data_IF_885037492202
#
_entry.id   IF_885037492202
#
_cell.length_a   1.000
_cell.length_b   1.000
_cell.length_c   1.000
_cell.angle_alpha   90.00
_cell.angle_beta   90.00
_cell.angle_gamma   90.00
#
_symmetry.space_group_name_H-M   'P 1'
#
loop_
_entity.id
_entity.type
_entity.pdbx_description
1 polymer ?
#
# COMPACT_ATOMS: atom_id res chain seq x y z
N UNK A 1 -19.26 -9.23 -2.85
CA UNK A 1 -19.12 -8.16 -2.53
C UNK A 1 -18.72 -7.12 -3.22
N UNK A 2 -19.38 -5.72 -3.36
CA UNK A 2 -19.16 -4.58 -3.68
C UNK A 2 -18.05 -3.84 -3.20
N UNK A 3 -16.89 -3.56 -3.47
CA UNK A 3 -15.98 -3.28 -2.61
C UNK A 3 -15.23 -2.11 -3.44
N UNK A 4 -14.68 -1.04 -2.76
CA UNK A 4 -13.65 -0.19 -3.06
C UNK A 4 -12.41 0.27 -2.52
N UNK A 5 -11.04 0.40 -2.88
CA UNK A 5 -10.08 0.69 -3.15
C UNK A 5 -9.72 1.98 -2.77
N UNK A 6 -9.47 2.92 -1.22
CA UNK A 6 -9.27 3.89 -1.01
C UNK A 6 -7.64 4.13 -1.16
N UNK A 7 -6.89 4.85 -2.35
CA UNK A 7 -5.84 5.34 -2.47
C UNK A 7 -5.36 6.97 -2.57
N UNK A 8 -3.78 6.91 -2.04
CA UNK A 8 -2.93 8.39 -2.28
C UNK A 8 -1.90 7.92 -2.90
N UNK A 9 -1.46 8.41 -4.29
CA UNK A 9 -0.18 7.66 -5.27
C UNK A 9 0.61 8.56 -5.14
N UNK A 10 1.32 9.42 -4.29
CA UNK A 10 1.98 10.08 -2.99
C UNK A 10 2.74 10.65 -4.82
N UNK A 11 4.49 10.21 -4.22
CA UNK A 11 5.26 10.35 -5.63
C UNK A 11 5.10 10.53 -7.29
N UNK A 12 4.32 9.04 -6.72
CA UNK A 12 4.23 8.59 -8.48
C UNK A 12 2.68 8.73 -8.91
N UNK A 13 2.23 10.28 -8.34
CA UNK A 13 1.21 10.95 -8.63
C UNK A 13 1.43 12.00 -9.79
N UNK A 14 0.28 12.09 -10.29
CA UNK A 14 0.83 13.41 -11.74
C UNK A 14 1.45 12.70 -12.66
N UNK A 15 0.91 11.69 -13.15
CA UNK A 15 1.43 10.72 -14.47
C UNK A 15 0.19 10.72 -15.31
N UNK A 16 0.58 10.46 -16.74
CA UNK A 16 -0.32 10.26 -17.63
C UNK A 16 -0.95 8.73 -17.91
N UNK A 17 -1.57 8.71 -18.50
CA UNK A 17 -2.85 7.17 -18.84
C UNK A 17 -1.23 6.47 -19.45
N UNK A 18 -1.29 4.66 -19.11
CA UNK A 18 -0.29 4.75 -19.67
C UNK A 18 -0.75 4.33 -21.03
N UNK A 19 -1.73 4.38 -22.30
CA UNK A 19 -1.90 4.44 -23.47
C UNK A 19 -1.75 5.75 -23.93
N UNK A 20 -1.21 6.62 -23.37
CA UNK A 20 -0.84 7.72 -23.74
C UNK A 20 0.30 8.33 -23.63
N UNK A 21 1.32 8.07 -22.80
CA UNK A 21 2.68 8.12 -22.62
C UNK A 21 2.86 7.24 -21.03
N UNK A 22 4.21 7.53 -20.69
CA UNK A 22 5.03 6.96 -19.05
C UNK A 22 5.43 8.39 -19.22
N UNK A 23 5.48 8.39 -17.50
CA UNK A 23 6.31 9.51 -16.78
C UNK A 23 5.43 10.74 -15.65
N UNK A 24 6.09 11.49 -15.44
CA UNK A 24 4.84 12.13 -14.38
C UNK A 24 5.08 13.51 -15.73
N UNK A 25 3.75 13.91 -15.53
CA UNK A 25 3.46 15.65 -16.08
C UNK A 25 4.16 16.20 -14.86
N UNK A 26 4.62 16.97 -15.23
CA UNK A 26 5.33 18.05 -14.56
C UNK A 26 3.91 19.32 -13.99
N UNK A 27 4.93 19.86 -12.57
CA UNK A 27 3.19 20.63 -11.93
C UNK A 27 2.98 21.87 -13.09
N UNK A 28 3.79 22.32 -13.62
CA UNK A 28 3.64 23.63 -14.75
C UNK A 28 3.01 23.24 -16.20
N UNK A 29 2.94 21.81 -16.44
CA UNK A 29 2.64 21.39 -17.61
C UNK A 29 0.79 21.46 -17.42
N UNK A 30 -0.01 21.16 -18.33
CA UNK A 30 -1.66 20.88 -18.37
C UNK A 30 -2.17 19.44 -17.79
N UNK A 31 -2.60 19.67 -16.47
CA UNK A 31 -3.20 18.93 -15.87
C UNK A 31 -2.05 18.06 -14.93
N UNK A 32 -1.07 18.93 -14.77
CA UNK A 32 0.13 18.35 -13.87
C UNK A 32 -0.19 18.99 -12.34
N UNK A 33 -0.08 18.43 -11.18
CA UNK A 33 0.54 18.76 -10.01
C UNK A 33 1.47 18.56 -9.29
N UNK A 34 1.80 19.32 -7.88
CA UNK A 34 2.65 18.79 -7.14
C UNK A 34 2.66 17.64 -6.05
N UNK A 35 3.20 16.35 -6.67
CA UNK A 35 3.28 15.21 -5.89
C UNK A 35 3.39 15.64 -4.47
N UNK A 36 3.36 14.59 -3.81
CA UNK A 36 3.88 14.88 -2.02
C UNK A 36 4.46 13.13 -1.40
N UNK A 37 5.13 13.41 -0.51
CA UNK A 37 5.88 12.19 0.03
C UNK A 37 5.93 12.08 1.55
N UNK A 38 6.96 11.23 1.92
CA UNK A 38 7.68 11.37 2.93
C UNK A 38 8.08 12.30 2.89
N UNK A 39 9.10 12.15 1.71
CA UNK A 39 10.43 12.81 1.76
C UNK A 39 10.78 13.00 0.22
N UNK A 40 12.06 13.73 0.01
CA UNK A 40 12.19 14.69 -1.57
C UNK A 40 12.35 13.89 -2.36
N UNK A 41 12.56 11.87 -2.09
CA UNK A 41 13.54 11.08 -2.96
C UNK A 41 12.04 11.07 -3.97
N UNK A 42 12.53 10.90 -5.41
CA UNK A 42 11.72 10.38 -6.67
C UNK A 42 11.93 9.04 -6.68
N UNK A 43 10.55 8.76 -7.81
CA UNK A 43 10.62 7.25 -8.32
C UNK A 43 11.52 7.35 -8.99
N UNK A 44 11.60 8.01 -10.61
CA UNK A 44 12.72 7.99 -11.19
C UNK A 44 13.57 9.28 -11.02
N UNK A 45 15.08 8.97 -11.89
CA UNK A 45 15.66 10.07 -11.75
C UNK A 45 15.32 11.37 -12.82
N UNK A 46 14.10 10.60 -13.66
CA UNK A 46 13.45 12.26 -14.28
C UNK A 46 12.26 12.48 -13.70
N UNK A 47 12.07 11.84 -13.11
CA UNK A 47 10.70 12.98 -12.16
C UNK A 47 11.59 14.50 -11.77
N UNK A 48 10.18 15.63 -11.03
CA UNK A 48 10.54 16.21 -10.15
C UNK A 48 10.20 15.92 -8.87
N UNK A 49 11.16 16.75 -7.90
CA UNK A 49 11.35 15.87 -6.47
C UNK A 49 9.58 16.18 -5.47
N UNK A 50 9.39 15.21 -4.76
CA UNK A 50 7.47 15.32 -3.89
C UNK A 50 8.39 16.27 -3.19
N UNK A 51 6.80 17.13 -2.79
CA UNK A 51 6.91 18.31 -1.28
C UNK A 51 7.17 16.76 -0.26
N UNK A 52 7.99 17.28 0.77
CA UNK A 52 7.96 16.16 1.79
C UNK A 52 6.90 16.98 2.79
N UNK A 53 5.65 15.65 3.00
CA UNK A 53 4.59 16.21 4.04
C UNK A 53 5.13 16.55 5.55
N UNK A 54 4.73 17.51 5.89
CA UNK A 54 4.24 18.18 7.39
C UNK A 54 3.72 17.18 8.36
N UNK A 55 3.77 17.16 9.40
CA UNK A 55 3.18 16.47 10.62
C UNK A 55 1.29 16.66 9.87
N UNK A 56 1.26 18.08 9.56
CA UNK A 56 0.07 18.81 9.98
C UNK A 56 -0.75 18.16 8.19
N UNK A 57 0.21 17.99 7.41
CA UNK A 57 -0.56 17.20 6.22
C UNK A 57 -0.42 15.68 6.39
N UNK A 58 0.55 15.48 7.19
CA UNK A 58 0.12 13.48 7.49
C UNK A 58 -1.38 13.94 8.28
N UNK A 59 -1.28 14.46 9.26
CA UNK A 59 -2.70 14.18 9.67
C UNK A 59 -4.15 14.55 8.80
N UNK A 60 -3.97 15.69 7.98
CA UNK A 60 -4.62 16.16 6.77
C UNK A 60 -5.23 14.67 5.52
N UNK A 61 -4.43 14.36 5.27
CA UNK A 61 -4.37 13.07 4.66
C UNK A 61 -5.29 11.59 5.56
N UNK A 62 -4.92 11.37 6.45
CA UNK A 62 -5.79 11.07 8.00
C UNK A 62 -6.62 10.89 7.36
N UNK A 63 -7.30 11.96 7.50
CA UNK A 63 -8.85 12.80 7.28
C UNK A 63 -9.37 12.66 6.23
N UNK A 64 -8.98 12.86 5.00
CA UNK A 64 -8.87 12.58 4.01
C UNK A 64 -9.60 11.09 3.42
N UNK A 65 -8.67 10.21 4.09
CA UNK A 65 -9.20 9.05 3.74
C UNK A 65 -10.24 8.22 4.55
N UNK A 66 -10.57 9.19 6.31
CA UNK A 66 -11.71 8.69 7.25
C UNK A 66 -13.07 9.35 6.15
N UNK A 67 -12.77 10.93 5.42
CA UNK A 67 -13.72 11.21 4.77
C UNK A 67 -14.16 10.33 3.64
N UNK A 68 -13.06 10.09 2.54
CA UNK A 68 -13.19 9.45 1.86
C UNK A 68 -13.70 8.03 2.17
N UNK A 69 -13.81 7.06 2.98
CA UNK A 69 -14.18 6.02 3.67
C UNK A 69 -15.96 5.80 3.92
N UNK A 70 -16.11 7.16 4.65
CA UNK A 70 -17.84 8.18 5.18
C UNK A 70 -18.46 7.76 3.78
N UNK A 71 -17.90 8.75 2.59
CA UNK A 71 -18.52 8.34 1.32
C UNK A 71 -18.78 7.27 0.65
N UNK A 72 -17.45 6.11 0.78
CA UNK A 72 -17.35 5.08 0.02
C UNK A 72 -18.79 3.99 0.76
N UNK A 73 -19.11 4.24 1.86
CA UNK A 73 -20.05 3.42 3.25
C UNK A 73 -21.73 3.85 2.58
N UNK A 74 -22.03 5.70 2.27
CA UNK A 74 -23.00 6.17 1.67
C UNK A 74 -23.47 6.17 0.35
N UNK A 75 -21.85 5.45 -0.44
CA UNK A 75 -22.58 5.07 -1.70
C UNK A 75 -22.99 3.88 -1.97
N UNK A 76 -22.62 3.10 -0.60
CA UNK A 76 -23.20 1.31 -0.93
C UNK A 76 -22.32 0.47 -1.21
N UNK A 77 -20.87 0.86 -1.37
CA UNK A 77 -19.78 -0.43 -0.98
C UNK A 77 -19.97 -1.12 -0.04
N UNK A 78 -19.16 -2.76 0.17
CA UNK A 78 -19.69 -3.27 0.98
C UNK A 78 -18.47 -3.55 1.80
N UNK A 79 -17.78 -3.36 1.29
CA UNK A 79 -15.94 -3.06 2.30
C UNK A 79 -15.54 -1.79 1.28
N UNK A 80 -14.41 -1.72 2.16
CA UNK A 80 -13.39 -0.82 1.93
C UNK A 80 -11.72 -1.55 1.96
N UNK A 81 -10.85 -1.07 0.72
CA UNK A 81 -9.49 -1.96 1.19
C UNK A 81 -8.98 -0.51 1.05
N UNK A 82 -7.97 -0.88 2.21
CA UNK A 82 -6.51 0.39 2.55
C UNK A 82 -5.68 0.29 1.04
N UNK A 83 -5.15 1.02 -0.09
CA UNK A 83 -4.12 0.92 -0.78
C UNK A 83 -2.52 1.21 0.44
N UNK A 84 -1.81 0.36 0.49
CA UNK A 84 -0.48 0.68 0.87
C UNK A 84 0.43 0.09 0.23
N UNK A 85 0.39 -0.40 -0.76
CA UNK A 85 1.44 -1.09 -1.67
C UNK A 85 1.49 -0.61 -3.06
N UNK A 86 2.75 -0.91 -4.08
CA UNK A 86 2.84 -0.56 -5.39
C UNK A 86 3.00 0.72 -5.29
N UNK A 87 4.05 1.13 -3.83
CA UNK A 87 4.83 2.14 -3.88
C UNK A 87 4.13 3.58 -4.02
N UNK A 88 2.84 3.27 -3.73
CA UNK A 88 1.98 4.27 -3.68
C UNK A 88 2.72 5.17 -2.38
N UNK A 89 1.76 6.28 -1.62
CA UNK A 89 1.83 6.81 -0.16
C UNK A 89 2.13 6.11 0.74
N UNK A 90 1.42 5.55 1.42
CA UNK A 90 1.22 4.58 2.13
C UNK A 90 2.50 3.32 1.93
N UNK A 91 3.09 2.89 1.10
CA UNK A 91 4.28 2.43 0.80
C UNK A 91 4.95 2.98 0.58
N UNK A 92 5.41 4.34 0.18
CA UNK A 92 6.07 5.25 0.65
C UNK A 92 7.04 5.61 2.03
N UNK A 93 5.42 5.14 3.04
CA UNK A 93 6.39 5.98 4.04
C UNK A 93 6.83 4.32 5.01
N UNK A 94 5.92 2.74 4.58
CA UNK A 94 6.49 1.76 4.85
C UNK A 94 8.01 1.40 4.52
N UNK A 95 8.68 2.25 3.38
CA UNK A 95 10.05 1.32 2.65
C UNK A 95 10.98 2.68 3.44
N UNK A 96 12.01 2.20 4.24
CA UNK A 96 13.22 3.07 4.08
C UNK A 96 13.88 3.92 3.12
N UNK A 97 13.42 2.93 1.74
CA UNK A 97 14.30 3.42 0.27
C UNK A 97 13.20 4.83 -0.09
N UNK A 98 12.14 5.30 0.54
CA UNK A 98 11.30 6.36 -0.02
C UNK A 98 11.23 7.66 1.25
N UNK A 99 10.86 6.73 2.44
CA UNK A 99 11.15 7.01 3.58
C UNK A 99 12.52 7.33 4.29
N UNK A 100 13.35 9.01 4.06
CA UNK A 100 14.03 9.33 4.54
C UNK A 100 13.82 10.19 6.10
N UNK A 101 12.54 10.70 6.77
CA UNK A 101 12.39 10.84 7.70
C UNK A 101 13.10 10.29 8.71
N UNK A 102 13.22 11.80 10.25
CA UNK A 102 14.10 11.89 11.45
C UNK A 102 12.33 11.91 12.18
N UNK A 103 11.44 12.35 11.95
CA UNK A 103 10.31 12.37 13.28
C UNK A 103 9.73 11.00 13.10
N UNK A 104 8.86 11.39 14.24
CA UNK A 104 7.61 10.22 14.41
C UNK A 104 7.55 9.16 12.94
N UNK A 105 7.32 9.75 11.90
CA UNK A 105 7.16 8.90 10.99
C UNK A 105 7.64 8.28 10.15
N UNK A 106 8.79 8.18 10.74
CA UNK A 106 10.36 7.90 9.87
C UNK A 106 11.26 7.07 10.72
N UNK A 107 12.49 6.58 9.99
CA UNK A 107 13.59 5.65 10.59
C UNK A 107 13.36 4.50 10.96
N UNK A 108 12.60 3.91 12.88
CA UNK A 108 12.26 2.71 12.99
C UNK A 108 10.91 1.63 12.29
N UNK A 109 11.16 0.84 12.24
CA UNK A 109 9.91 -0.36 11.51
C UNK A 109 8.66 0.73 12.23
N UNK A 110 8.69 0.63 13.33
CA UNK A 110 7.24 1.11 14.03
C UNK A 110 7.00 2.61 13.56
N UNK A 111 8.09 3.52 13.59
CA UNK A 111 8.07 4.62 13.17
C UNK A 111 7.42 4.63 11.54
N UNK A 112 7.87 3.87 10.80
CA UNK A 112 7.59 3.44 9.35
C UNK A 112 5.98 3.21 8.84
N UNK A 113 5.80 2.57 9.86
CA UNK A 113 4.17 1.29 9.82
C UNK A 113 2.66 2.78 10.66
N UNK A 114 3.50 3.86 11.04
CA UNK A 114 2.66 4.44 11.72
C UNK A 114 1.66 4.99 11.34
N UNK A 115 1.97 5.75 9.93
CA UNK A 115 0.96 6.30 9.16
C UNK A 115 -0.16 5.04 8.66
N UNK A 116 0.17 4.20 8.03
CA UNK A 116 -0.55 3.16 7.71
C UNK A 116 -1.86 2.63 9.04
N UNK A 117 -1.06 2.38 10.16
CA UNK A 117 -1.77 1.89 11.44
C UNK A 117 -3.36 3.03 11.97
N UNK A 118 -2.51 4.03 11.64
CA UNK A 118 -3.35 5.75 11.97
C UNK A 118 -4.10 5.66 10.58
N UNK A 119 -3.88 5.52 9.27
CA UNK A 119 -4.80 5.48 8.64
C UNK A 119 -5.90 4.73 8.86
N UNK A 120 -5.72 2.89 8.95
CA UNK A 120 -7.02 2.40 9.27
C UNK A 120 -7.87 2.78 10.41
N UNK A 121 -7.22 3.17 11.83
CA UNK A 121 -8.09 3.47 12.36
C UNK A 121 -8.62 5.00 12.63
N UNK A 122 -8.08 5.72 11.31
CA UNK A 122 -9.38 6.90 11.51
C UNK A 122 -10.12 6.70 10.51
N UNK A 123 -10.15 5.31 9.64
CA UNK A 123 -11.04 5.30 9.02
C UNK A 123 -12.03 4.05 9.42
N UNK A 124 -11.82 3.28 10.66
CA UNK A 124 -12.63 2.47 11.64
C UNK A 124 -13.34 3.55 12.16
N UNK A 125 -12.94 4.35 12.55
CA UNK A 125 -13.89 5.24 13.41
C UNK A 125 -14.77 6.31 12.93
N UNK A 126 -14.61 6.22 11.48
CA UNK A 126 -15.34 7.14 10.71
C UNK A 126 -16.59 6.31 9.81
N UNK A 127 -16.82 5.05 9.79
CA UNK A 127 -17.51 4.06 9.25
C UNK A 127 -18.25 2.85 10.29
N UNK A 128 -19.17 2.64 10.00
CA UNK A 128 -20.30 2.07 11.50
C UNK A 128 -19.43 1.10 11.93
N UNK A 129 -19.70 0.59 12.93
CA UNK A 129 -19.14 -0.45 13.90
C UNK A 129 -18.69 -1.94 13.37
N UNK A 130 -17.50 -2.94 12.86
CA UNK A 130 -17.60 -3.87 12.13
C UNK A 130 -17.92 -3.78 10.69
N UNK A 131 -17.93 -2.27 10.32
CA UNK A 131 -17.44 -2.49 8.77
C UNK A 131 -16.29 -2.94 8.37
N UNK A 132 -16.14 -3.47 7.23
CA UNK A 132 -15.30 -4.53 6.43
C UNK A 132 -14.11 -3.62 6.01
N UNK A 133 -12.41 -3.54 6.61
CA UNK A 133 -11.82 -2.83 6.35
C UNK A 133 -10.34 -3.40 6.26
N UNK A 134 -10.43 -3.92 4.81
CA UNK A 134 -9.13 -4.90 4.40
C UNK A 134 -7.66 -3.86 3.96
N UNK A 135 -6.49 -4.22 4.20
CA UNK A 135 -5.08 -3.43 3.36
C UNK A 135 -4.53 -4.13 2.53
N UNK A 136 -3.84 -3.38 1.52
CA UNK A 136 -3.44 -4.35 0.30
C UNK A 136 -1.85 -3.74 0.90
N UNK A 137 -0.79 -4.73 0.67
CA UNK A 137 0.44 -4.44 1.09
C UNK A 137 0.81 -5.37 -0.15
N UNK A 138 2.66 -4.77 -0.23
CA UNK A 138 3.56 -4.81 -0.97
C UNK A 138 4.58 -5.48 -0.12
N UNK A 139 4.58 -6.99 -0.39
CA UNK A 139 5.43 -8.08 0.66
C UNK A 139 6.96 -7.64 0.44
N UNK A 140 7.34 -6.93 -0.29
CA UNK A 140 8.51 -6.63 -0.69
C UNK A 140 8.90 -5.70 -1.40
N UNK A 141 10.33 -4.68 -1.55
CA UNK A 141 10.58 -4.05 -2.26
C UNK A 141 11.12 -4.71 -3.89
N UNK A 142 11.70 -5.84 -3.75
CA UNK A 142 12.43 -6.36 -4.61
C UNK A 142 13.74 -5.96 -4.75
N UNK A 143 14.35 -5.03 -4.44
CA UNK A 143 15.70 -4.38 -4.23
C UNK A 143 16.69 -5.55 -3.25
N UNK A 144 17.96 -4.99 -3.99
CA UNK A 144 19.06 -5.64 -3.40
C UNK A 144 19.67 -5.12 -2.05
N UNK A 145 19.91 -6.14 -0.91
CA UNK A 145 20.79 -5.52 -0.24
C UNK A 145 19.27 -5.88 0.99
N UNK A 146 20.11 -5.08 1.88
CA UNK A 146 19.15 -5.06 3.80
C UNK A 146 18.44 -3.97 4.05
N UNK A 147 18.44 -2.73 3.30
CA UNK A 147 17.49 -1.22 3.83
C UNK A 147 16.54 -1.51 2.40
N UNK A 148 15.60 -2.30 2.95
CA UNK A 148 14.42 -2.30 2.20
C UNK A 148 13.15 -2.61 2.82
N UNK A 149 11.95 -2.35 2.26
CA UNK A 149 11.02 -3.20 2.66
C UNK A 149 10.77 -4.40 2.31
N UNK A 150 10.65 -5.74 3.16
CA UNK A 150 10.64 -7.31 3.44
C UNK A 150 9.33 -7.70 3.77
N UNK A 151 9.62 -9.07 3.45
CA UNK A 151 8.20 -9.85 3.84
C UNK A 151 8.11 -10.29 5.69
N UNK A 152 9.66 -10.01 6.27
CA UNK A 152 9.45 -10.19 7.87
C UNK A 152 8.91 -8.70 8.41
N UNK A 153 9.06 -7.55 7.65
CA UNK A 153 8.44 -6.24 8.05
C UNK A 153 6.85 -6.24 7.70
N UNK A 154 6.58 -6.60 6.74
CA UNK A 154 5.15 -6.92 6.28
C UNK A 154 4.57 -7.82 7.32
N UNK A 155 4.93 -9.12 7.86
CA UNK A 155 5.02 -9.84 8.42
C UNK A 155 4.21 -9.20 10.14
N UNK A 156 5.03 -8.10 10.41
CA UNK A 156 5.14 -7.06 11.41
C UNK A 156 3.87 -6.53 11.33
N UNK A 157 3.68 -5.75 9.99
CA UNK A 157 2.87 -4.44 9.66
C UNK A 157 1.34 -5.72 9.85
N UNK A 158 1.29 -6.80 9.11
CA UNK A 158 0.07 -7.57 8.75
C UNK A 158 -0.65 -7.90 10.90
N UNK A 159 0.43 -8.01 11.92
CA UNK A 159 0.17 -8.57 12.63
C UNK A 159 -0.85 -7.32 13.67
N UNK A 160 0.20 -6.30 13.51
CA UNK A 160 -0.53 -5.04 13.98
C UNK A 160 -1.92 -4.13 13.37
N UNK A 161 -2.14 -4.64 11.96
CA UNK A 161 -3.45 -4.43 11.45
C UNK A 161 -4.23 -5.03 12.06
N UNK A 162 -3.84 -6.29 12.21
CA UNK A 162 -5.38 -7.61 12.34
C UNK A 162 -5.25 -6.83 14.39
N UNK A 163 -4.37 -6.74 14.99
CA UNK A 163 -4.69 -6.20 16.34
C UNK A 163 -5.52 -4.81 16.49
N UNK A 164 -5.37 -3.85 15.16
CA UNK A 164 -6.66 -2.99 14.84
C UNK A 164 -7.95 -3.21 14.56
N UNK A 165 -8.40 -4.68 14.31
CA UNK A 165 -8.84 -5.08 13.37
C UNK A 165 -9.17 -5.00 11.90
N UNK A 166 -8.35 -4.99 11.15
CA UNK A 166 -8.65 -5.31 9.74
C UNK A 166 -8.71 -6.34 9.47
N UNK A 167 -10.01 -6.56 8.50
CA UNK A 167 -10.36 -7.76 8.12
C UNK A 167 -10.36 -8.44 7.46
N UNK A 168 -9.11 -7.97 5.95
CA UNK A 168 -8.45 -9.33 5.14
C UNK A 168 -6.72 -8.21 5.42
N UNK A 169 -5.94 -9.04 4.99
CA UNK A 169 -4.38 -8.54 4.45
C UNK A 169 -4.74 -9.04 2.88
N UNK A 170 -4.25 -8.05 1.87
CA UNK A 170 -4.02 -8.90 0.24
C UNK A 170 -2.89 -8.60 0.04
N UNK A 171 -1.93 -8.96 -0.63
CA UNK A 171 -0.57 -9.22 -0.65
C UNK A 171 -0.08 -9.17 -1.79
N UNK A 172 0.57 -8.11 -2.26
CA UNK A 172 1.37 -7.54 -3.35
C UNK A 172 2.71 -7.78 -3.70
N UNK A 173 3.61 -7.10 -4.45
CA UNK A 173 4.71 -6.75 -4.18
C UNK A 173 5.07 -5.66 -4.71
N UNK A 174 6.19 -5.09 -4.14
CA UNK A 174 6.82 -4.01 -5.31
C UNK A 174 6.05 -2.66 -5.57
N UNK A 175 6.60 -2.44 -6.47
CA UNK A 175 6.40 -1.06 -7.31
C UNK A 175 6.90 0.30 -6.96
N UNK A 176 7.81 0.08 -6.22
CA UNK A 176 8.44 1.56 -4.66
C UNK A 176 9.96 2.06 -5.97
N UNK A 177 10.50 1.52 -6.44
CA UNK A 177 11.52 1.74 -6.90
C UNK A 177 11.68 1.48 -8.44
N UNK A 178 12.12 2.08 -9.33
CA UNK A 178 12.53 1.80 -10.53
C UNK A 178 13.67 0.56 -10.62
N UNK A 179 14.48 0.37 -9.79
CA UNK A 179 15.54 -0.82 -10.09
C UNK A 179 14.82 -1.46 -9.21
N UNK A 180 13.81 -1.88 -9.05
CA UNK A 180 13.52 -3.35 -8.44
C UNK A 180 13.56 -4.83 -9.20
N UNK A 181 13.98 -5.66 -9.13
CA UNK A 181 14.48 -6.70 -9.84
C UNK A 181 13.27 -8.23 -9.45
N UNK A 182 12.32 -8.15 -10.18
CA UNK A 182 11.07 -8.89 -9.88
C UNK A 182 11.22 -9.49 -10.68
N UNK A 183 11.75 -11.00 -10.59
CA UNK A 183 11.31 -12.10 -11.19
C UNK A 183 9.70 -12.61 -11.09
N UNK A 184 9.16 -12.06 -12.49
CA UNK A 184 7.85 -12.57 -12.85
C UNK A 184 7.49 -13.82 -13.45
N UNK A 185 6.35 -14.17 -13.09
CA UNK A 185 5.72 -16.07 -13.52
C UNK A 185 5.07 -16.04 -12.76
N UNK A 186 3.80 -16.78 -13.01
CA UNK A 186 2.66 -17.15 -12.74
C UNK A 186 2.66 -18.14 -11.12
N UNK A 187 1.89 -17.72 -10.00
CA UNK A 187 1.74 -17.38 -8.86
C UNK A 187 2.95 -16.52 -8.13
N UNK A 188 3.98 -15.61 -9.06
CA UNK A 188 5.32 -15.20 -8.14
C UNK A 188 5.30 -14.75 -6.97
N UNK A 189 3.66 -14.23 -6.62
CA UNK A 189 3.53 -13.78 -5.46
C UNK A 189 3.13 -14.32 -4.11
N UNK A 190 2.43 -15.84 -4.27
CA UNK A 190 1.79 -16.66 -3.82
C UNK A 190 2.45 -16.92 -2.37
N UNK A 191 3.75 -17.01 -2.50
CA UNK A 191 4.99 -17.51 -1.12
C UNK A 191 4.53 -16.64 -0.11
N UNK A 192 4.57 -15.32 -0.72
CA UNK A 192 4.62 -14.15 0.17
C UNK A 192 3.34 -14.27 1.51
N UNK A 193 1.95 -14.30 0.23
CA UNK A 193 0.87 -14.37 0.97
C UNK A 193 0.75 -15.40 2.01
N UNK A 194 1.22 -16.73 1.68
CA UNK A 194 0.97 -17.79 2.45
C UNK A 194 2.17 -17.66 3.69
N UNK A 195 3.75 -17.04 3.73
CA UNK A 195 4.24 -16.26 4.37
C UNK A 195 3.64 -15.38 5.41
N UNK A 196 2.17 -14.40 5.36
CA UNK A 196 1.54 -13.58 5.88
C UNK A 196 0.15 -14.66 6.66
N UNK A 197 -0.24 -15.86 5.98
CA UNK A 197 -1.26 -16.35 6.76
C UNK A 197 -0.85 -17.36 7.91
N UNK A 198 0.47 -17.73 7.50
CA UNK A 198 0.95 -18.32 8.99
C UNK A 198 1.40 -17.65 10.29
N UNK A 199 0.87 -16.07 9.66
CA UNK A 199 1.09 -15.13 10.87
C UNK A 199 -0.21 -14.71 11.83
N UNK A 200 -1.25 -14.62 11.04
CA UNK A 200 -2.21 -14.05 11.28
C UNK A 200 -3.47 -14.84 11.27
N UNK A 201 -4.43 -14.70 11.72
CA UNK A 201 -5.94 -15.18 11.82
C UNK A 201 -7.08 -14.99 10.85
N UNK A 202 -6.64 -13.68 10.90
CA UNK A 202 -7.58 -12.74 9.67
C UNK A 202 -7.52 -13.16 8.09
N UNK A 203 -8.15 -13.13 7.24
CA UNK A 203 -8.17 -13.81 5.85
C UNK A 203 -7.05 -12.99 5.07
N UNK A 204 -6.35 -13.86 4.29
CA UNK A 204 -5.17 -13.56 3.60
C UNK A 204 -5.74 -13.50 1.71
N UNK A 205 -5.45 -12.49 0.86
CA UNK A 205 -5.89 -12.32 -0.37
C UNK A 205 -4.18 -12.39 -1.15
N UNK A 206 -4.09 -13.43 -2.40
CA UNK A 206 -3.15 -13.71 -2.78
C UNK A 206 -3.17 -13.30 -4.38
N UNK A 207 -2.40 -12.17 -5.01
CA UNK A 207 -2.17 -12.27 -6.38
C UNK A 207 -0.93 -12.77 -6.98
N UNK A 208 -0.72 -12.47 -7.96
CA UNK A 208 0.50 -12.38 -8.82
C UNK A 208 0.05 -13.34 -9.98
N UNK A 209 -0.21 -13.14 -11.18
CA UNK A 209 -0.46 -13.76 -12.80
C UNK A 209 -0.97 -15.26 -12.43
N UNK A 210 -2.28 -15.36 -11.05
CA UNK A 210 -2.99 -16.57 -11.60
C UNK A 210 -3.91 -16.45 -12.45
N UNK A 211 -3.47 -17.60 -13.43
CA UNK A 211 -4.28 -17.06 -14.92
C UNK A 211 -4.97 -18.62 -15.38
N UNK A 212 -4.78 -19.82 -14.69
CA UNK A 212 -5.40 -21.14 -14.35
C UNK A 212 -6.22 -21.26 -13.45
N UNK A 213 -7.14 -21.91 -13.27
CA UNK A 213 -8.26 -22.13 -12.52
C UNK A 213 -7.60 -23.53 -11.84
N UNK A 214 -7.03 -24.35 -11.75
CA UNK A 214 -6.38 -25.31 -11.72
C UNK A 214 -5.52 -24.91 -9.88
N UNK A 215 -4.79 -24.08 -10.79
CA UNK A 215 -3.43 -23.46 -10.14
C UNK A 215 -4.34 -22.66 -8.80
N UNK A 216 -5.57 -21.98 -9.21
CA UNK A 216 -6.11 -20.87 -8.31
C UNK A 216 -7.18 -21.79 -7.27
N UNK A 217 -7.15 -23.09 -7.29
CA UNK A 217 -7.73 -24.11 -6.17
C UNK A 217 -7.01 -24.89 -5.54
N UNK A 218 -5.91 -24.72 -6.15
CA UNK A 218 -4.92 -25.10 -5.11
C UNK A 218 -4.14 -24.30 -4.59
N UNK A 219 -3.77 -22.83 -4.49
CA UNK A 219 -3.61 -21.67 -3.72
C UNK A 219 -4.16 -22.00 -2.47
N UNK A 220 -6.02 -22.00 -2.76
CA UNK A 220 -6.70 -21.95 -1.96
C UNK A 220 -6.98 -23.10 -0.72
N UNK A 221 -5.83 -24.35 -0.94
CA UNK A 221 -5.75 -25.27 -0.36
C UNK A 221 -5.30 -24.95 1.07
N UNK A 222 -4.08 -23.92 1.14
CA UNK A 222 -2.96 -23.83 1.98
C UNK A 222 -2.60 -22.73 2.25
N UNK A 223 -2.58 -21.50 0.75
CA UNK A 223 -1.96 -20.39 0.98
C UNK A 223 -2.64 -19.05 1.05
N UNK A 224 -3.46 -19.13 0.25
CA UNK A 224 -4.39 -17.68 0.50
C UNK A 224 -6.05 -18.09 1.00
N UNK A 225 -6.61 -17.30 1.00
CA UNK A 225 -8.19 -17.44 1.03
C UNK A 225 -9.47 -16.91 0.02
N UNK A 226 -8.21 -16.15 -0.43
CA UNK A 226 -8.97 -15.41 -1.64
C UNK A 226 -8.10 -15.52 -2.79
#
# INVERSE_FOLDING_TARGET
PFGIQLAHAGRKASTEKPWLGKGQIAKDQPHGWQTVAPSTSTFSVHDAAPHALTIAEIKQIQQDFAAAAKRAVEAGFELIEVHAAHGYLLHQFLSPIANQRTDEYGGSLENRMRMTLEVLQAIKLAVPEGYPVGVRLSATDWMDGNEQWDIESTVGLSKALEQLGAAYIHVSSGGLHEHQNITIGAGYQVPFAEQVKKHVAIPVIAVGLITDPQHAEQILENQADA
#
